data_IF_384974776243
#
_entry.id   IF_384974776243
#
_cell.length_a   1.000
_cell.length_b   1.000
_cell.length_c   1.000
_cell.angle_alpha   90.00
_cell.angle_beta   90.00
_cell.angle_gamma   90.00
#
_symmetry.space_group_name_H-M   'P 1'
#
loop_
_entity.id
_entity.type
_entity.pdbx_description
1 polymer ?
#
# COMPACT_ATOMS: atom_id res chain seq x y z
N UNK A 1 4.94 4.50 -11.86
CA UNK A 1 4.69 5.45 -11.41
C UNK A 1 3.14 5.25 -10.63
N UNK A 2 2.07 6.60 -10.51
CA UNK A 2 1.27 5.94 -9.87
C UNK A 2 -0.04 4.97 -10.00
N UNK A 3 -0.54 4.44 -9.74
CA UNK A 3 -1.61 3.49 -10.04
C UNK A 3 -2.97 3.63 -9.10
N UNK A 4 -3.76 4.29 -9.60
CA UNK A 4 -5.34 3.84 -8.77
C UNK A 4 -5.67 2.89 -8.73
N UNK A 5 -6.11 2.58 -7.18
CA UNK A 5 -6.10 1.43 -6.61
C UNK A 5 -7.80 0.58 -6.77
N UNK A 6 -8.65 1.10 -6.98
CA UNK A 6 -9.83 1.30 -7.38
C UNK A 6 -9.92 0.96 -8.91
N UNK A 7 -10.10 1.93 -9.74
CA UNK A 7 -10.15 1.84 -10.74
C UNK A 7 -8.93 1.11 -11.86
N UNK A 8 -7.82 0.71 -11.42
CA UNK A 8 -6.84 0.13 -11.81
C UNK A 8 -5.88 1.57 -12.83
N UNK A 9 -6.30 2.59 -13.34
CA UNK A 9 -5.92 3.34 -14.17
C UNK A 9 -4.28 3.37 -13.56
N UNK A 10 -3.60 4.03 -15.18
CA UNK A 10 -2.25 4.55 -14.36
C UNK A 10 -1.26 5.18 -14.89
N UNK A 11 -0.35 5.70 -14.86
CA UNK A 11 0.46 7.17 -15.46
C UNK A 11 0.85 6.18 -16.37
N UNK A 12 1.42 5.56 -16.57
CA UNK A 12 1.71 4.59 -17.89
C UNK A 12 1.38 3.57 -17.70
N UNK A 13 0.75 3.35 -19.07
CA UNK A 13 0.00 2.13 -19.88
C UNK A 13 0.06 2.19 -21.44
N UNK A 14 -0.10 0.97 -21.99
CA UNK A 14 -0.26 0.84 -23.28
C UNK A 14 -1.43 1.50 -23.62
N UNK A 15 -2.61 1.22 -22.77
CA UNK A 15 -4.06 1.42 -23.65
C UNK A 15 -4.77 2.47 -22.82
N UNK A 16 -5.18 3.33 -23.85
CA UNK A 16 -5.91 4.68 -23.26
C UNK A 16 -6.73 4.92 -22.41
N UNK A 17 -7.52 3.90 -22.22
CA UNK A 17 -8.89 3.85 -21.66
C UNK A 17 -8.31 3.64 -20.06
N UNK A 18 -6.89 2.86 -19.75
CA UNK A 18 -6.87 2.74 -18.58
C UNK A 18 -5.79 3.65 -18.16
N UNK A 19 -5.61 4.83 -18.65
CA UNK A 19 -4.86 6.02 -18.76
C UNK A 19 -5.13 6.60 -17.10
N UNK A 20 -4.26 6.93 -16.15
CA UNK A 20 -4.53 7.68 -15.35
C UNK A 20 -4.38 9.58 -15.71
N UNK A 21 -5.77 9.89 -15.89
CA UNK A 21 -5.71 11.25 -16.40
C UNK A 21 -5.53 12.23 -15.26
N UNK A 22 -5.94 12.07 -14.02
CA UNK A 22 -5.58 13.34 -12.99
C UNK A 22 -4.10 13.71 -12.52
N UNK A 23 -3.60 14.81 -12.46
CA UNK A 23 -2.43 15.33 -12.40
C UNK A 23 -2.06 15.59 -10.79
N UNK A 24 -1.62 14.17 -10.60
CA UNK A 24 -1.28 13.55 -9.50
C UNK A 24 0.54 14.14 -9.42
N UNK A 25 0.52 14.32 -8.48
CA UNK A 25 2.26 14.49 -8.01
C UNK A 25 2.37 13.60 -7.57
N UNK A 26 3.45 12.52 -7.91
CA UNK A 26 3.78 11.28 -7.12
C UNK A 26 5.25 11.70 -6.81
N UNK A 27 5.94 11.30 -5.82
CA UNK A 27 7.47 11.17 -5.24
C UNK A 27 7.58 9.96 -5.17
N UNK A 28 8.90 8.82 -5.40
CA UNK A 28 9.24 7.94 -5.07
C UNK A 28 9.74 8.14 -3.54
N UNK A 29 9.70 7.37 -3.09
CA UNK A 29 10.42 6.74 -1.40
C UNK A 29 10.96 5.41 -1.63
N UNK A 30 12.01 5.31 -0.90
CA UNK A 30 12.70 3.67 -0.46
C UNK A 30 12.61 3.86 0.72
N UNK A 31 12.12 2.42 0.97
CA UNK A 31 11.10 2.46 2.20
C UNK A 31 12.47 0.75 2.63
N UNK A 32 13.41 1.12 4.17
CA UNK A 32 14.00 0.03 4.39
C UNK A 32 13.31 -0.90 5.38
N UNK A 33 12.76 -2.36 4.52
CA UNK A 33 12.14 -3.02 5.35
C UNK A 33 12.73 -4.61 5.58
N UNK A 34 12.20 -4.83 7.22
CA UNK A 34 12.52 -6.21 7.31
C UNK A 34 11.35 -7.23 7.66
N UNK A 35 10.99 -8.58 6.54
CA UNK A 35 9.99 -9.40 7.38
C UNK A 35 10.65 -10.00 8.06
N UNK A 36 9.71 -9.88 9.44
CA UNK A 36 9.71 -11.03 10.27
C UNK A 36 9.35 -12.15 10.53
N UNK A 37 10.53 -13.45 10.42
CA UNK A 37 10.11 -14.67 10.51
C UNK A 37 10.32 -15.63 9.33
N UNK A 38 11.07 -14.69 8.06
CA UNK A 38 11.86 -15.42 7.06
C UNK A 38 12.97 -14.96 7.54
N UNK A 39 14.21 -14.47 8.12
CA UNK A 39 15.28 -14.58 8.02
C UNK A 39 16.27 -13.84 7.32
N UNK A 40 15.36 -13.12 6.46
CA UNK A 40 16.40 -12.50 6.00
C UNK A 40 16.57 -11.13 6.48
N UNK A 41 17.61 -10.48 5.65
CA UNK A 41 17.89 -8.88 5.97
C UNK A 41 17.04 -7.90 5.75
N UNK A 42 16.89 -6.59 6.02
CA UNK A 42 16.36 -5.87 5.26
C UNK A 42 16.60 -5.39 4.10
N UNK A 43 15.59 -5.41 3.32
CA UNK A 43 15.38 -4.77 1.65
C UNK A 43 15.03 -3.24 1.46
N UNK A 44 16.01 -2.43 0.65
CA UNK A 44 15.37 -1.54 0.17
C UNK A 44 14.03 -1.38 -1.16
N UNK A 45 12.97 -1.10 -0.57
CA UNK A 45 11.68 -0.88 -1.85
C UNK A 45 11.86 0.09 -2.09
N UNK A 46 11.86 0.25 -3.50
CA UNK A 46 10.89 1.64 -4.23
C UNK A 46 9.23 1.76 -4.27
N UNK A 47 8.56 2.27 -3.63
CA UNK A 47 7.38 2.88 -3.84
C UNK A 47 6.89 4.32 -4.30
N UNK A 48 5.74 4.72 -4.02
CA UNK A 48 5.70 6.00 -4.79
C UNK A 48 4.27 6.62 -3.38
N UNK A 49 4.72 7.91 -3.30
CA UNK A 49 3.59 8.16 -2.27
C UNK A 49 2.64 8.23 -2.24
N UNK A 50 2.18 8.36 -3.17
CA UNK A 50 1.04 7.63 -3.79
C UNK A 50 0.16 6.39 -3.27
N UNK A 51 1.28 5.77 -3.71
CA UNK A 51 0.62 3.91 -3.20
C UNK A 51 -0.39 3.97 -2.15
N UNK A 52 -1.35 3.17 -2.12
CA UNK A 52 -1.31 2.79 -0.89
C UNK A 52 -1.06 1.45 -0.50
N UNK A 53 -1.43 1.26 0.95
CA UNK A 53 -0.50 -0.08 1.84
C UNK A 53 -0.72 -1.23 1.33
N UNK A 54 -1.86 -1.91 0.39
CA UNK A 54 -2.11 -3.22 -0.37
C UNK A 54 -1.04 -2.43 -1.38
N UNK A 55 -0.52 -1.67 -1.79
CA UNK A 55 -0.09 -1.49 -3.25
C UNK A 55 1.75 -1.82 -2.54
N UNK A 56 1.47 -1.26 -1.84
CA UNK A 56 2.97 -1.02 -0.92
C UNK A 56 3.13 -2.28 -0.66
N UNK A 57 2.68 -3.14 0.34
CA UNK A 57 3.06 -4.63 0.34
C UNK A 57 2.92 -5.46 -0.30
N UNK A 58 2.01 -5.44 -1.68
CA UNK A 58 2.38 -6.12 -3.00
C UNK A 58 4.09 -6.22 -3.27
N UNK A 59 4.27 -4.29 -3.40
CA UNK A 59 5.98 -4.29 -3.82
C UNK A 59 7.15 -5.23 -2.79
N UNK A 60 6.34 -4.64 -1.79
CA UNK A 60 7.40 -5.53 -0.68
C UNK A 60 7.89 -7.10 -0.61
N UNK A 61 6.79 -7.84 -1.28
CA UNK A 61 5.95 -9.33 -1.33
C UNK A 61 6.67 -9.79 -2.92
N UNK A 62 7.14 -8.69 -3.56
CA UNK A 62 7.44 -8.72 -4.88
C UNK A 62 9.35 -9.12 -4.61
N UNK A 63 9.37 -7.97 -3.68
CA UNK A 63 11.21 -7.74 -3.73
C UNK A 63 11.65 -9.33 -2.64
N UNK A 64 11.17 -9.64 -1.79
CA UNK A 64 11.55 -10.96 -0.94
C UNK A 64 10.87 -12.52 -1.44
N UNK A 65 10.30 -11.99 -2.50
CA UNK A 65 9.68 -13.12 -2.50
C UNK A 65 9.74 -13.80 -4.40
N UNK A 66 10.80 -12.68 -4.82
CA UNK A 66 11.17 -12.62 -6.38
C UNK A 66 12.30 -14.55 -6.73
N UNK A 67 12.28 -14.87 -5.57
CA UNK A 67 12.82 -16.63 -6.28
C UNK A 67 11.90 -17.69 -5.30
N UNK A 68 10.23 -17.14 -5.40
CA UNK A 68 8.95 -18.18 -5.26
C UNK A 68 8.06 -18.06 -6.00
N UNK A 69 7.61 -19.18 -6.00
CA UNK A 69 6.90 -19.36 -6.77
C UNK A 69 5.46 -18.55 -6.55
N UNK A 70 4.75 -17.39 -7.49
CA UNK A 70 3.36 -17.03 -6.64
C UNK A 70 2.50 -17.43 -5.88
N UNK A 71 2.35 -18.92 -6.35
CA UNK A 71 1.22 -19.77 -5.39
C UNK A 71 1.54 -20.12 -3.69
N UNK A 72 3.21 -19.73 -3.64
CA UNK A 72 3.61 -20.01 -2.36
C UNK A 72 3.36 -18.31 -1.54
N UNK A 73 3.65 -17.46 -2.06
CA UNK A 73 3.76 -16.05 -1.23
C UNK A 73 2.35 -16.19 -0.59
N UNK A 74 2.60 -15.50 0.66
CA UNK A 74 2.03 -14.47 1.27
C UNK A 74 0.71 -13.66 0.69
N UNK A 75 -0.49 -13.46 1.10
CA UNK A 75 -1.44 -12.64 0.38
C UNK A 75 -0.93 -11.10 1.44
N UNK A 76 -1.39 -10.11 0.64
CA UNK A 76 -1.30 -8.55 1.12
C UNK A 76 -2.53 -8.68 2.27
N UNK A 77 -3.42 -9.69 2.43
CA UNK A 77 -4.72 -9.40 3.93
C UNK A 77 -3.56 -10.52 4.78
N UNK A 78 -2.58 -11.48 4.26
CA UNK A 78 -2.56 -12.26 5.31
C UNK A 78 -1.26 -11.57 5.91
N UNK A 79 -0.39 -10.16 5.81
CA UNK A 79 0.53 -9.62 6.00
C UNK A 79 0.03 -8.43 6.89
N UNK A 80 0.71 -7.68 8.11
CA UNK A 80 0.73 -6.93 8.46
C UNK A 80 1.88 -5.70 7.88
N UNK A 81 1.67 -4.78 8.50
CA UNK A 81 2.54 -3.30 7.87
C UNK A 81 3.10 -2.28 8.87
N UNK A 82 4.20 -2.45 9.67
CA UNK A 82 4.26 -1.44 10.71
C UNK A 82 5.76 -0.25 10.63
N UNK A 83 5.24 1.02 10.60
CA UNK A 83 6.25 1.40 10.50
C UNK A 83 6.82 2.13 12.03
N UNK A 84 8.18 2.18 11.80
CA UNK A 84 9.22 2.44 13.11
C UNK A 84 9.47 4.05 13.27
N UNK A 85 8.16 5.63 13.55
CA UNK A 85 8.36 6.53 13.29
C UNK A 85 9.62 7.58 13.95
N UNK A 86 9.95 6.54 15.06
CA UNK A 86 11.29 6.67 16.35
C UNK A 86 11.07 5.47 17.01
N UNK A 87 11.86 5.47 17.67
CA UNK A 87 13.16 4.40 18.40
C UNK A 87 12.03 3.86 19.42
N UNK A 88 10.86 4.35 20.18
CA UNK A 88 9.49 4.27 20.99
C UNK A 88 8.45 3.97 20.06
N UNK A 89 7.71 4.27 19.25
CA UNK A 89 6.77 4.43 18.84
C UNK A 89 6.82 4.04 16.86
N UNK A 90 5.64 2.93 17.07
CA UNK A 90 5.56 2.27 15.87
C UNK A 90 4.21 2.37 15.26
N UNK A 91 3.46 2.18 14.09
CA UNK A 91 2.35 2.08 13.69
C UNK A 91 2.07 0.96 12.90
N UNK A 92 0.56 0.08 13.21
CA UNK A 92 0.34 -0.59 12.22
C UNK A 92 -0.62 0.29 10.94
N UNK A 93 0.36 0.30 9.69
CA UNK A 93 -0.20 1.31 8.57
C UNK A 93 -1.33 0.37 8.15
N UNK A 94 -2.82 0.52 8.01
CA UNK A 94 -3.93 -0.06 7.11
C UNK A 94 -4.52 0.95 5.72
N UNK A 95 -4.95 0.52 4.72
CA UNK A 95 -5.59 1.27 3.39
C UNK A 95 -6.79 2.60 4.03
N UNK A 96 -7.52 1.80 5.33
CA UNK A 96 -8.63 2.12 6.03
C UNK A 96 -8.15 1.90 7.32
N UNK A 97 -8.62 3.55 8.34
CA UNK A 97 -8.79 3.59 9.91
C UNK A 97 -9.08 4.32 10.46
N UNK A 98 -9.08 4.81 11.53
CA UNK A 98 -9.53 6.37 12.18
C UNK A 98 -8.81 7.49 11.83
N UNK A 99 -7.89 7.35 11.24
CA UNK A 99 -7.35 8.74 10.39
C UNK A 99 -7.60 8.88 9.27
N UNK A 100 -8.48 7.98 8.28
CA UNK A 100 -8.75 7.86 7.14
C UNK A 100 -9.39 9.30 6.86
N UNK A 101 -9.27 10.02 5.93
CA UNK A 101 -9.68 11.19 5.36
C UNK A 101 -11.50 10.92 4.17
N UNK A 102 -12.35 11.77 4.68
CA UNK A 102 -13.53 12.00 4.43
C UNK A 102 -13.59 12.80 3.25
N UNK A 103 -13.64 12.54 1.87
CA UNK A 103 -13.51 13.56 0.82
C UNK A 103 -14.97 13.53 -0.16
N UNK A 104 -16.06 14.54 -0.34
CA UNK A 104 -17.28 14.45 -1.18
C UNK A 104 -18.06 13.31 -0.67
N UNK A 105 -18.29 13.21 0.84
CA UNK A 105 -18.92 12.15 1.39
C UNK A 105 -18.84 10.55 1.08
N UNK A 106 -16.86 10.09 0.72
CA UNK A 106 -16.08 8.86 0.16
C UNK A 106 -15.32 9.20 1.38
N UNK A 107 -14.45 7.81 1.60
CA UNK A 107 -13.36 7.37 2.59
C UNK A 107 -12.23 7.18 1.68
N UNK A 108 -11.19 8.16 1.82
CA UNK A 108 -9.87 7.90 1.01
C UNK A 108 -9.41 6.77 1.28
N UNK A 109 -8.80 6.37 0.59
CA UNK A 109 -8.32 5.09 1.31
C UNK A 109 -6.21 5.63 0.95
N UNK A 110 -5.99 5.21 2.36
CA UNK A 110 -4.75 6.09 2.80
C UNK A 110 -3.71 5.45 2.21
N UNK A 111 -2.53 6.33 2.16
CA UNK A 111 -1.41 6.19 1.33
C UNK A 111 0.07 6.24 1.84
N UNK A 112 0.74 6.09 1.57
CA UNK A 112 1.78 6.78 2.64
C UNK A 112 2.33 7.93 2.11
N UNK A 113 1.55 8.75 1.65
CA UNK A 113 1.97 10.73 1.61
C UNK A 113 0.74 10.54 3.02
N UNK A 114 -0.40 9.92 2.97
CA UNK A 114 -1.22 9.79 4.33
C UNK A 114 -0.55 10.13 5.43
N UNK A 115 0.04 8.74 5.95
CA UNK A 115 0.94 8.81 6.89
C UNK A 115 2.03 9.81 7.03
N UNK A 116 2.69 10.39 5.95
CA UNK A 116 3.71 11.27 5.83
C UNK A 116 5.18 10.51 6.18
N UNK A 117 4.64 9.28 5.33
CA UNK A 117 5.83 8.62 5.53
C UNK A 117 7.64 8.95 5.07
N UNK A 118 8.56 8.81 5.74
CA UNK A 118 9.96 9.82 4.89
C UNK A 118 10.26 8.67 4.25
N UNK A 119 11.22 9.39 3.76
CA UNK A 119 12.35 8.66 2.29
C UNK A 119 13.28 8.07 3.49
N UNK A 120 13.92 6.72 2.84
CA UNK A 120 14.36 5.62 4.06
C UNK A 120 14.02 4.97 4.95
N UNK A 121 12.58 5.33 5.48
CA UNK A 121 11.85 5.26 6.95
C UNK A 121 11.87 3.22 6.68
N UNK A 122 12.51 3.13 8.16
CA UNK A 122 12.14 1.92 8.82
C UNK A 122 10.88 1.26 8.83
N UNK A 123 10.77 0.02 7.90
CA UNK A 123 8.89 -0.96 8.35
C UNK A 123 9.82 -2.18 8.21
N UNK A 124 8.82 -2.90 9.14
CA UNK A 124 8.58 -4.43 9.73
C UNK A 124 7.03 -4.88 8.60
N UNK A 125 7.43 -6.10 8.21
CA UNK A 125 6.33 -6.82 7.63
C UNK A 125 6.07 -7.84 8.50
N UNK A 126 5.08 -8.25 9.08
CA UNK A 126 5.07 -9.73 9.35
C UNK A 126 4.01 -10.36 9.05
N UNK A 127 3.67 -11.76 9.40
CA UNK A 127 2.24 -12.41 8.95
C UNK A 127 1.44 -11.88 10.14
N UNK A 128 -0.32 -11.70 9.90
CA UNK A 128 -1.03 -11.61 10.43
C UNK A 128 -1.56 -12.83 11.46
N UNK A 129 -1.74 -13.10 12.67
CA UNK A 129 -2.46 -14.04 12.98
C UNK A 129 -4.17 -13.37 13.03
N UNK A 130 -5.20 -14.36 12.55
CA UNK A 130 -6.11 -14.48 11.53
C UNK A 130 -7.41 -13.96 12.53
N UNK A 131 -6.92 -13.63 13.49
CA UNK A 131 -8.15 -12.91 14.34
C UNK A 131 -9.03 -11.49 13.55
N UNK A 132 -8.67 -10.82 13.16
CA UNK A 132 -8.76 -9.36 12.34
C UNK A 132 -8.79 -9.63 11.35
N UNK A 133 -9.56 -10.05 10.12
CA UNK A 133 -9.63 -10.05 8.71
C UNK A 133 -10.94 -9.72 8.72
N UNK A 134 -11.12 -8.64 8.75
CA UNK A 134 -12.88 -7.80 8.70
C UNK A 134 -12.43 -7.02 7.11
N UNK A 135 -11.59 -6.74 6.45
CA UNK A 135 -11.50 -6.18 5.42
C UNK A 135 -11.13 -6.62 4.25
N UNK A 136 -12.29 -6.56 3.56
CA UNK A 136 -12.52 -6.95 2.44
C UNK A 136 -11.39 -6.47 1.25
N UNK A 137 -11.02 -7.09 0.07
CA UNK A 137 -9.76 -6.60 -0.73
C UNK A 137 -10.02 -5.30 -1.11
N UNK A 138 -8.98 -4.52 -1.17
CA UNK A 138 -9.25 -3.08 -2.35
C UNK A 138 -10.49 -2.97 -3.33
N UNK A 139 -9.97 -3.76 -4.30
CA UNK A 139 -10.98 -4.02 -5.72
C UNK A 139 -12.40 -4.72 -5.03
N UNK A 140 -12.50 -5.28 -4.43
CA UNK A 140 -13.83 -5.72 -3.54
C UNK A 140 -14.30 -4.25 -2.78
N UNK A 141 -14.16 -3.01 -2.84
CA UNK A 141 -14.65 -1.93 -2.20
C UNK A 141 -15.68 -1.43 -3.01
N UNK A 142 -16.93 -0.71 -2.89
CA UNK A 142 -18.09 -0.23 -3.45
C UNK A 142 -17.18 1.13 -3.52
N UNK A 143 -17.16 1.64 -4.97
CA UNK A 143 -16.84 2.23 -5.70
C UNK A 143 -17.15 4.05 -5.20
N UNK A 144 -18.51 3.70 -4.71
CA UNK A 144 -20.16 4.95 -4.29
C UNK A 144 -18.92 5.29 -3.12
N UNK A 145 -18.60 4.35 -1.59
CA UNK A 145 -17.60 4.42 -0.71
C UNK A 145 -16.76 4.83 -0.19
N UNK A 146 -15.97 4.65 -1.39
CA UNK A 146 -14.13 4.39 -1.38
C UNK A 146 -13.24 4.99 -2.65
N UNK A 147 -12.55 5.78 -2.65
CA UNK A 147 -11.70 6.39 -3.86
C UNK A 147 -10.33 6.18 -3.31
N UNK A 148 -9.41 6.63 -4.74
CA UNK A 148 -7.84 6.46 -4.07
C UNK A 148 -7.36 7.79 -4.63
N UNK A 149 -7.21 7.41 -5.98
CA UNK A 149 -6.36 9.01 -6.53
C UNK A 149 -7.89 9.93 -7.75
N UNK A 150 -8.84 8.84 -7.99
CA UNK A 150 -9.94 9.32 -9.02
C UNK A 150 -10.66 9.48 -8.51
N UNK A 151 -11.58 10.59 -8.07
CA UNK A 151 -13.07 10.42 -7.62
C UNK A 151 -14.12 9.91 -8.88
N UNK A 152 -15.07 9.22 -8.25
CA UNK A 152 -15.66 8.48 -9.10
C UNK A 152 -16.94 9.77 -9.94
N UNK A 153 -17.18 9.91 -11.44
CA UNK A 153 -17.77 11.20 -11.92
C UNK A 153 -19.02 10.44 -11.89
#
# INVERSE_FOLDING_TARGET
GSIDAITGKARYTLNEEWLLRENIEAKPRNLNVSFQGCGMDSLSVRVMDTDTLSQVKEKILEAFCKNIPYSQWPRVEDVDLEWFATSTDSYILRDLDDTSVMEDGRKKLNTLGHYKIPDGASLAMSLTDKKDNTLSRVKDLDTEKYFHLVLPT
#
